data_IF_600325114359
#
_entry.id   IF_600325114359
#
_cell.length_a   1.000
_cell.length_b   1.000
_cell.length_c   1.000
_cell.angle_alpha   90.00
_cell.angle_beta   90.00
_cell.angle_gamma   90.00
#
_symmetry.space_group_name_H-M   'P 1'
#
loop_
_entity.id
_entity.type
_entity.pdbx_description
1 polymer ?
#
# COMPACT_ATOMS: atom_id res chain seq x y z
N UNK A 1 16.40 0.10 2.74
CA UNK A 1 14.88 0.45 2.96
C UNK A 1 14.40 -0.49 2.68
N UNK A 2 13.48 -1.26 3.62
CA UNK A 2 12.55 -2.83 2.98
C UNK A 2 11.38 -2.41 2.32
N UNK A 3 10.55 -0.87 3.14
CA UNK A 3 9.05 -0.69 2.19
C UNK A 3 9.53 -0.21 1.31
N UNK A 4 8.88 -0.66 -0.11
CA UNK A 4 9.29 -0.31 -1.38
C UNK A 4 7.98 0.11 -2.28
N UNK A 5 8.12 0.12 -3.28
CA UNK A 5 6.54 0.27 -4.47
C UNK A 5 6.24 -0.48 -4.80
N UNK A 6 4.96 -0.69 -4.76
CA UNK A 6 4.02 -1.61 -5.44
C UNK A 6 4.85 -2.00 -7.17
N UNK A 7 5.41 -1.01 -7.91
CA UNK A 7 5.73 -1.42 -8.91
C UNK A 7 7.40 -2.02 -9.00
N UNK A 8 8.44 -1.47 -7.64
CA UNK A 8 9.48 -2.48 -7.70
C UNK A 8 9.21 -3.90 -7.42
N UNK A 9 8.23 -4.69 -6.52
CA UNK A 9 7.64 -5.49 -6.48
C UNK A 9 7.32 -6.36 -7.59
N UNK A 10 6.36 -5.58 -8.17
CA UNK A 10 5.69 -6.48 -9.13
C UNK A 10 6.53 -6.70 -10.50
N UNK A 11 7.14 -5.88 -10.69
CA UNK A 11 8.63 -5.86 -11.87
C UNK A 11 9.20 -7.15 -12.03
N UNK A 12 9.54 -7.36 -10.27
CA UNK A 12 10.60 -8.26 -10.23
C UNK A 12 9.97 -9.79 -10.25
N UNK A 13 8.80 -9.76 -9.95
CA UNK A 13 8.01 -10.98 -9.62
C UNK A 13 6.90 -11.30 -11.38
N UNK A 14 7.07 -10.15 -12.36
CA UNK A 14 6.77 -10.72 -13.32
C UNK A 14 7.81 -10.81 -13.84
N UNK A 15 8.96 -10.60 -13.77
CA UNK A 15 10.46 -11.13 -14.41
C UNK A 15 10.64 -12.20 -14.36
N UNK A 16 10.17 -12.36 -12.77
CA UNK A 16 11.06 -14.04 -12.16
C UNK A 16 9.70 -15.19 -12.41
N UNK A 17 8.93 -14.94 -12.89
CA UNK A 17 7.52 -15.18 -12.96
C UNK A 17 7.05 -16.04 -11.86
N UNK A 18 6.51 -15.31 -10.70
CA UNK A 18 5.95 -15.72 -9.51
C UNK A 18 4.58 -14.60 -9.24
N UNK A 19 4.05 -15.24 -8.54
CA UNK A 19 2.95 -14.15 -7.65
C UNK A 19 2.98 -13.58 -6.18
N UNK A 20 3.06 -12.62 -6.00
CA UNK A 20 2.65 -11.64 -4.52
C UNK A 20 1.85 -11.83 -4.06
N UNK A 21 1.65 -12.20 -2.68
CA UNK A 21 0.33 -12.12 -2.16
C UNK A 21 0.33 -10.77 -1.68
N UNK A 22 -1.05 -10.37 -1.69
CA UNK A 22 -1.85 -9.45 -1.11
C UNK A 22 -2.47 -9.59 0.18
N UNK A 23 -1.92 -9.03 1.53
CA UNK A 23 -2.58 -9.37 3.00
C UNK A 23 -3.40 -8.46 3.73
N UNK A 24 -4.38 -8.95 3.31
CA UNK A 24 -5.17 -7.65 4.22
C UNK A 24 -5.11 -8.23 5.93
N UNK A 25 -4.49 -7.00 6.16
CA UNK A 25 -4.32 -6.81 7.74
C UNK A 25 -5.97 -5.77 8.27
N UNK A 26 -6.39 -6.15 9.31
CA UNK A 26 -6.95 -5.60 10.53
C UNK A 26 -6.59 -5.18 11.48
N UNK A 27 -5.70 -5.62 12.30
CA UNK A 27 -5.03 -5.74 14.02
C UNK A 27 -3.21 -5.58 13.56
N UNK A 28 -2.60 -5.01 14.38
CA UNK A 28 -1.25 -5.30 14.63
C UNK A 28 -0.98 -7.01 14.67
N UNK A 29 -1.48 -7.53 15.03
CA UNK A 29 -0.92 -9.05 15.26
C UNK A 29 -1.05 -9.78 13.79
N UNK A 30 -1.97 -9.44 12.85
CA UNK A 30 -2.03 -9.57 11.61
C UNK A 30 -0.73 -9.38 10.51
N UNK A 31 -0.53 -7.94 10.87
CA UNK A 31 0.88 -7.23 10.22
C UNK A 31 1.79 -8.33 10.53
N UNK A 32 2.04 -8.11 11.66
CA UNK A 32 3.63 -8.78 12.61
C UNK A 32 3.82 -10.53 12.08
N UNK A 33 2.13 -11.03 12.04
CA UNK A 33 2.44 -12.67 11.57
C UNK A 33 3.00 -12.68 10.22
N UNK A 34 2.58 -11.43 9.48
CA UNK A 34 2.94 -11.64 7.92
C UNK A 34 4.09 -11.16 7.67
N UNK A 35 4.84 -10.09 8.30
CA UNK A 35 6.52 -9.77 8.36
C UNK A 35 7.18 -10.64 8.90
N UNK A 36 6.88 -11.54 9.70
CA UNK A 36 7.66 -12.73 10.20
C UNK A 36 7.42 -13.75 9.20
N UNK A 37 6.44 -14.19 8.88
CA UNK A 37 6.13 -15.48 7.40
C UNK A 37 7.17 -14.66 6.36
N UNK A 38 6.88 -13.27 5.92
CA UNK A 38 8.08 -12.77 5.10
C UNK A 38 9.44 -13.25 4.94
N UNK A 39 9.70 -12.53 6.71
CA UNK A 39 10.75 -12.77 6.73
C UNK A 39 11.53 -14.32 6.93
N UNK A 40 11.10 -15.12 6.86
CA UNK A 40 11.25 -16.45 7.36
C UNK A 40 11.54 -16.86 5.85
N UNK A 41 10.09 -16.69 4.88
CA UNK A 41 10.38 -17.34 3.74
C UNK A 41 11.55 -16.53 2.84
N UNK A 42 11.69 -15.61 2.80
CA UNK A 42 11.90 -14.21 2.11
C UNK A 42 11.63 -13.70 0.80
N UNK A 43 10.24 -13.77 1.06
CA UNK A 43 9.09 -13.41 -0.32
C UNK A 43 8.94 -12.46 0.02
N UNK A 44 8.90 -11.59 -1.18
CA UNK A 44 8.05 -10.22 -0.86
C UNK A 44 6.28 -10.37 -1.11
N UNK A 45 5.99 -9.42 -0.05
CA UNK A 45 4.44 -8.89 0.27
C UNK A 45 4.23 -7.92 0.16
N UNK A 46 2.56 -7.92 0.12
CA UNK A 46 2.13 -6.51 0.00
C UNK A 46 1.11 -6.11 1.26
N UNK A 47 1.46 -5.64 2.42
CA UNK A 47 0.58 -5.12 3.42
C UNK A 47 -0.68 -4.34 2.86
N UNK A 48 -1.75 -4.90 2.86
CA UNK A 48 -2.97 -4.16 2.45
C UNK A 48 -4.09 -3.38 3.49
N UNK A 49 -4.22 -2.26 3.65
CA UNK A 49 -5.26 -1.35 4.93
C UNK A 49 -6.08 -1.14 3.78
N UNK A 50 -7.29 -2.18 4.03
CA UNK A 50 -9.07 -2.25 3.40
C UNK A 50 -9.77 -1.25 4.45
N UNK A 51 -11.03 -1.13 3.66
CA UNK A 51 -11.92 -0.13 4.59
C UNK A 51 -12.20 -0.36 6.12
N UNK A 52 -12.01 -1.77 6.27
CA UNK A 52 -12.55 -2.31 7.44
C UNK A 52 -11.56 -1.93 8.54
N UNK A 53 -10.01 -2.17 8.34
CA UNK A 53 -8.99 -1.58 8.94
C UNK A 53 -9.02 0.05 9.44
N UNK A 54 -9.38 0.68 8.34
CA UNK A 54 -9.11 2.12 8.11
C UNK A 54 -10.26 2.77 9.14
N UNK A 55 -11.56 2.01 8.94
CA UNK A 55 -12.76 2.39 10.09
C UNK A 55 -12.34 2.11 11.01
N UNK A 56 -11.30 1.19 11.57
CA UNK A 56 -10.79 0.97 12.99
C UNK A 56 -9.96 1.60 13.13
N UNK A 57 -8.78 1.65 12.34
CA UNK A 57 -7.34 2.57 12.87
C UNK A 57 -7.18 3.69 11.77
N UNK A 58 -7.02 4.82 12.26
CA UNK A 58 -6.82 6.59 11.26
C UNK A 58 -5.64 5.64 10.49
N UNK A 59 -5.92 6.53 9.54
CA UNK A 59 -4.67 6.26 8.12
C UNK A 59 -3.24 6.44 8.86
N UNK A 60 -2.72 7.72 9.48
CA UNK A 60 -1.82 8.38 10.00
C UNK A 60 -0.75 6.71 10.90
N UNK A 61 -1.70 6.67 11.84
CA UNK A 61 -1.68 5.43 12.72
C UNK A 61 -0.86 3.92 11.93
N UNK A 62 -1.82 4.06 10.79
CA UNK A 62 -1.44 2.34 9.90
C UNK A 62 -0.90 2.91 9.11
N UNK A 63 0.05 3.82 8.56
CA UNK A 63 0.92 4.58 7.60
C UNK A 63 2.47 3.97 8.85
N UNK A 64 2.38 4.49 9.76
CA UNK A 64 3.60 4.34 10.73
C UNK A 64 3.59 2.83 11.33
N UNK A 65 2.59 2.27 11.68
CA UNK A 65 2.68 0.69 11.97
C UNK A 65 3.25 0.08 10.97
N UNK A 66 2.63 0.28 9.49
CA UNK A 66 3.33 -0.75 8.08
C UNK A 66 4.97 -0.08 8.01
N UNK A 67 5.09 1.51 8.10
CA UNK A 67 6.70 1.75 7.35
C UNK A 67 7.60 0.77 8.67
N UNK A 68 6.52 0.96 10.26
CA UNK A 68 7.37 0.18 11.47
C UNK A 68 8.17 -1.03 11.23
N UNK A 69 6.77 -2.11 10.86
CA UNK A 69 7.09 -3.39 10.44
C UNK A 69 7.50 -3.82 9.49
N UNK A 70 7.76 -2.96 8.53
CA UNK A 70 8.36 -3.11 7.07
C UNK A 70 9.77 -2.70 7.42
N UNK A 71 10.43 -1.96 8.44
CA UNK A 71 11.92 -1.66 8.50
C UNK A 71 12.36 -2.84 9.41
N UNK A 72 11.79 -4.02 10.33
CA UNK A 72 11.42 -5.07 10.71
C UNK A 72 12.24 -6.35 10.25
N UNK A 73 11.76 -6.34 8.93
CA UNK A 73 12.33 -7.38 8.29
C UNK A 73 13.68 -6.94 7.01
N UNK A 74 14.13 -8.25 6.26
CA UNK A 74 14.81 -7.64 5.52
C UNK A 74 14.24 -7.71 4.42
N UNK A 75 13.24 -8.87 3.99
CA UNK A 75 12.18 -8.88 2.67
C UNK A 75 11.70 -7.39 2.27
N UNK A 76 11.25 -7.19 1.20
CA UNK A 76 10.90 -6.31 0.23
C UNK A 76 8.95 -6.34 0.84
N UNK A 77 8.72 -5.21 1.27
CA UNK A 77 7.04 -4.99 1.69
C UNK A 77 6.80 -3.57 1.05
N UNK A 78 5.48 -3.81 0.46
CA UNK A 78 4.75 -2.76 -0.17
C UNK A 78 3.60 -2.35 0.96
N UNK A 79 3.48 -0.89 1.44
CA UNK A 79 2.65 -0.78 2.10
C UNK A 79 1.46 -0.36 1.15
N UNK A 80 0.01 -0.69 1.42
CA UNK A 80 -0.98 -0.07 0.78
C UNK A 80 -2.45 0.15 1.01
N UNK A 81 -2.40 0.90 0.77
CA UNK A 81 -3.74 1.60 0.39
C UNK A 81 -4.33 0.84 -0.27
N UNK A 82 -5.80 -0.53 0.20
CA UNK A 82 -6.78 -0.92 -0.43
C UNK A 82 -8.24 -0.14 -0.54
N UNK A 83 -8.53 -0.28 -1.65
CA UNK A 83 -10.08 0.51 -1.92
C UNK A 83 -9.95 1.82 -1.24
N UNK A 84 -9.17 2.99 -1.66
CA UNK A 84 -9.33 4.07 -1.19
C UNK A 84 -10.85 4.40 -2.10
N UNK A 85 -11.59 5.37 -1.19
CA UNK A 85 -12.46 5.57 -2.42
C UNK A 85 -12.79 6.83 -2.41
N UNK A 86 -12.09 7.86 -1.58
CA UNK A 86 -11.87 9.61 -2.07
C UNK A 86 -10.34 9.95 -2.72
N UNK A 87 -9.96 10.84 -3.09
CA UNK A 87 -8.78 11.49 -3.08
C UNK A 87 -8.38 11.69 -2.02
N UNK A 88 -8.94 12.42 -0.79
CA UNK A 88 -8.11 12.74 0.38
C UNK A 88 -7.44 11.57 0.97
N UNK A 89 -8.47 10.07 0.85
CA UNK A 89 -8.10 9.22 1.26
C UNK A 89 -6.52 8.58 0.99
N UNK A 90 -6.46 8.71 -0.77
CA UNK A 90 -5.15 8.79 -1.23
C UNK A 90 -4.16 9.25 -0.89
N UNK A 91 -4.24 10.62 -0.63
CA UNK A 91 -3.48 11.90 -0.05
C UNK A 91 -3.01 11.54 0.56
N UNK A 92 -3.79 11.25 2.05
CA UNK A 92 -3.60 10.83 3.37
C UNK A 92 -2.50 9.72 3.48
N UNK A 93 -2.64 8.98 2.90
CA UNK A 93 -2.25 7.73 2.64
C UNK A 93 -0.96 7.51 2.37
N UNK A 94 -0.65 8.47 1.34
CA UNK A 94 0.52 8.51 0.56
C UNK A 94 1.58 9.62 1.56
N UNK A 95 0.87 11.01 2.46
CA UNK A 95 1.86 11.89 3.03
C UNK A 95 2.04 10.74 4.69
N UNK A 96 1.15 9.88 4.68
CA UNK A 96 1.20 9.02 6.05
C UNK A 96 2.35 7.54 5.62
N UNK A 97 3.13 7.41 4.58
CA UNK A 97 4.49 6.62 4.18
C UNK A 97 4.04 5.41 3.46
N UNK A 98 2.36 5.25 3.11
CA UNK A 98 2.33 4.53 1.86
C UNK A 98 2.86 4.50 0.82
N UNK A 99 3.33 3.16 0.32
CA UNK A 99 4.03 3.00 -0.71
C UNK A 99 3.73 2.91 -1.94
N UNK A 100 2.07 2.61 -1.54
CA UNK A 100 0.95 2.32 -2.88
C UNK A 100 -0.16 2.80 -2.24
N UNK A 101 -1.43 3.09 -3.42
CA UNK A 101 -2.54 3.03 -2.80
C UNK A 101 -3.41 2.73 -3.95
N UNK A 102 -4.55 2.02 -3.56
CA UNK A 102 -5.18 2.45 -4.92
C UNK A 102 -6.61 2.83 -4.65
N UNK A 103 -7.32 3.41 -6.05
CA UNK A 103 -8.52 4.61 -6.28
C UNK A 103 -9.39 3.37 -6.71
N UNK A 104 -10.28 3.42 -5.73
CA UNK A 104 -11.47 2.86 -6.13
C UNK A 104 -12.96 3.28 -6.99
N UNK A 105 -12.73 3.40 -8.25
CA UNK A 105 -13.77 4.20 -9.06
C UNK A 105 -14.43 3.43 -9.23
N UNK A 106 -14.79 2.15 -8.78
CA UNK A 106 -15.77 1.01 -9.26
C UNK A 106 -17.63 1.73 -9.31
N UNK A 107 -17.83 2.19 -8.80
CA UNK A 107 -19.24 2.84 -8.24
C UNK A 107 -19.39 3.94 -9.19
N UNK A 108 -18.59 4.66 -9.78
CA UNK A 108 -18.89 6.04 -10.88
C UNK A 108 -18.62 5.53 -11.99
N UNK A 109 -18.88 6.67 -12.74
CA UNK A 109 -19.01 6.33 -14.16
C UNK A 109 -17.57 6.61 -14.69
N UNK A 110 -17.73 5.60 -15.77
CA UNK A 110 -16.06 5.64 -16.49
C UNK A 110 -15.68 7.17 -16.97
N UNK A 111 -15.68 8.17 -16.70
CA UNK A 111 -15.89 9.04 -17.64
C UNK A 111 -15.64 10.09 -15.87
N UNK A 112 -16.01 10.08 -14.93
CA UNK A 112 -15.51 10.08 -13.51
C UNK A 112 -14.39 9.42 -13.09
N UNK A 113 -14.81 7.97 -12.91
CA UNK A 113 -13.61 7.27 -13.09
C UNK A 113 -12.19 7.26 -13.28
N UNK A 114 -12.26 7.89 -14.49
CA UNK A 114 -10.89 8.08 -15.68
C UNK A 114 -10.32 9.46 -14.72
N UNK A 115 -10.86 10.18 -14.11
CA UNK A 115 -10.93 11.58 -13.88
C UNK A 115 -10.31 11.90 -12.82
N UNK A 116 -10.83 10.95 -11.94
CA UNK A 116 -10.48 10.94 -10.48
C UNK A 116 -9.12 9.86 -10.73
N UNK A 117 -8.84 8.86 -10.83
CA UNK A 117 -7.73 8.02 -11.05
C UNK A 117 -6.69 8.64 -11.69
N UNK A 118 -6.95 9.14 -12.80
CA UNK A 118 -5.53 10.55 -13.40
C UNK A 118 -5.35 11.23 -12.39
N UNK A 119 -6.27 12.17 -11.33
CA UNK A 119 -5.74 13.27 -10.64
C UNK A 119 -4.92 12.62 -10.09
N UNK A 120 -5.08 11.40 -8.82
CA UNK A 120 -4.59 10.72 -7.91
C UNK A 120 -3.00 9.85 -8.67
N UNK A 121 -3.27 9.89 -9.72
CA UNK A 121 -1.88 9.16 -10.57
C UNK A 121 -0.91 10.58 -10.33
N UNK A 122 -1.44 11.60 -10.53
CA UNK A 122 -0.44 12.67 -10.18
C UNK A 122 0.07 13.24 -8.88
N UNK A 123 -0.37 12.26 -7.79
CA UNK A 123 -0.13 12.50 -6.41
C UNK A 123 1.36 12.39 -6.25
N UNK A 124 1.60 10.98 -7.30
CA UNK A 124 3.09 10.39 -7.18
C UNK A 124 4.10 10.63 -8.33
N UNK A 125 3.84 11.50 -9.59
CA UNK A 125 4.81 12.22 -10.53
C UNK A 125 5.26 13.39 -10.03
N UNK A 126 4.07 13.93 -9.49
CA UNK A 126 4.84 15.71 -9.15
C UNK A 126 5.82 15.68 -7.83
N UNK A 127 7.30 16.91 -8.23
CA UNK A 127 7.68 16.79 -7.40
C UNK A 127 7.25 17.34 -6.35
N UNK A 128 7.21 16.73 -4.99
CA UNK A 128 6.69 16.80 -4.00
C UNK A 128 7.86 17.89 -3.08
N UNK A 129 7.35 19.10 -2.34
CA UNK A 129 8.23 19.39 -1.17
C UNK A 129 8.17 18.30 0.24
N UNK A 130 7.77 17.24 -0.32
CA UNK A 130 7.87 16.24 0.75
C UNK A 130 9.11 15.67 0.90
N UNK A 131 9.58 15.69 0.11
CA UNK A 131 11.85 14.87 0.15
C UNK A 131 12.20 15.83 1.01
#
# INVERSE_FOLDING_TARGET
MTAVSLKKILTDANKNNYAVAGLVVLAWDDALAFIKAADETGVPIILQAGPSCRAHTPIPILGKMFRYLASQTKTHVCCHIDHGYTFRECEEGIDSGFTSVMFDGSKLSLKDNIKKTSKICLLYTSPSPRD
#
